data_IF_536453317331
#
_entry.id   IF_536453317331
#
_cell.length_a   1.000
_cell.length_b   1.000
_cell.length_c   1.000
_cell.angle_alpha   90.00
_cell.angle_beta   90.00
_cell.angle_gamma   90.00
#
_symmetry.space_group_name_H-M   'P 1'
#
loop_
_entity.id
_entity.type
_entity.pdbx_description
1 polymer ?
#
# COMPACT_ATOMS: atom_id res chain seq x y z
N UNK A 1 -14.49 -36.77 -12.84
CA UNK A 1 -13.08 -36.45 -14.56
C UNK A 1 -13.25 -34.57 -14.83
N UNK A 2 -12.10 -33.91 -14.32
CA UNK A 2 -12.01 -32.53 -14.51
C UNK A 2 -12.51 -32.29 -15.91
N UNK A 3 -13.39 -31.27 -16.02
CA UNK A 3 -14.09 -30.99 -17.34
C UNK A 3 -12.78 -30.06 -17.72
N UNK A 4 -12.01 -30.15 -18.91
CA UNK A 4 -11.01 -29.63 -19.83
C UNK A 4 -11.97 -28.63 -20.37
N UNK A 5 -11.30 -27.52 -20.05
CA UNK A 5 -12.17 -25.81 -20.64
C UNK A 5 -10.78 -26.18 -21.91
N UNK A 6 -11.61 -26.04 -23.10
CA UNK A 6 -10.89 -25.50 -24.29
C UNK A 6 -10.60 -24.02 -24.61
N UNK A 7 -11.34 -23.22 -24.00
CA UNK A 7 -11.20 -21.55 -23.71
C UNK A 7 -11.58 -21.17 -23.08
N UNK A 8 -11.23 -20.42 -22.00
CA UNK A 8 -10.74 -19.08 -21.10
C UNK A 8 -11.13 -17.90 -21.58
N UNK A 9 -12.13 -16.51 -21.03
CA UNK A 9 -11.52 -15.81 -22.12
C UNK A 9 -12.31 -14.74 -21.16
N UNK A 10 -12.61 -13.68 -20.81
CA UNK A 10 -13.20 -12.45 -19.57
C UNK A 10 -13.68 -11.58 -20.30
N UNK A 11 -14.51 -10.55 -20.45
CA UNK A 11 -15.31 -9.81 -20.78
C UNK A 11 -15.85 -9.09 -20.01
N UNK A 12 -16.13 -7.69 -20.24
CA UNK A 12 -16.94 -6.76 -20.21
C UNK A 12 -18.26 -6.98 -20.42
N UNK A 13 -19.51 -7.20 -19.76
CA UNK A 13 -20.97 -6.88 -20.76
C UNK A 13 -21.18 -5.93 -21.57
N UNK A 14 -21.22 -6.04 -22.78
CA UNK A 14 -21.39 -4.68 -23.49
C UNK A 14 -23.11 -4.64 -23.56
N UNK A 15 -23.58 -3.58 -24.08
CA UNK A 15 -25.35 -3.30 -23.79
C UNK A 15 -25.70 -3.39 -25.71
N UNK A 16 -26.49 -3.43 -26.23
CA UNK A 16 -27.43 -3.15 -27.41
C UNK A 16 -28.70 -2.74 -27.17
N UNK A 17 -28.71 -1.49 -27.35
CA UNK A 17 -30.35 -0.89 -27.14
C UNK A 17 -30.64 -0.98 -26.03
N UNK A 18 -29.98 -0.84 -24.74
CA UNK A 18 -30.20 -0.53 -23.65
C UNK A 18 -30.26 -1.74 -22.91
N UNK A 19 -30.30 -2.81 -23.76
CA UNK A 19 -30.20 -4.15 -23.00
C UNK A 19 -28.88 -5.24 -23.13
N UNK A 20 -28.85 -5.66 -22.01
CA UNK A 20 -27.26 -6.16 -21.83
C UNK A 20 -26.84 -7.22 -23.42
N UNK A 21 -25.54 -7.35 -23.29
CA UNK A 21 -25.09 -8.22 -24.41
C UNK A 21 -23.79 -8.72 -23.88
N UNK A 22 -23.50 -10.38 -24.62
CA UNK A 22 -22.70 -10.83 -24.33
C UNK A 22 -21.95 -10.84 -25.82
N UNK A 23 -20.72 -10.81 -26.02
CA UNK A 23 -20.33 -10.83 -27.53
C UNK A 23 -19.15 -11.53 -27.36
N UNK A 24 -18.96 -12.54 -28.32
CA UNK A 24 -18.14 -14.16 -28.19
C UNK A 24 -17.60 -14.22 -29.76
N UNK A 25 -16.60 -13.90 -30.20
CA UNK A 25 -15.81 -14.20 -31.46
C UNK A 25 -14.42 -14.72 -31.62
N UNK A 26 -14.81 -16.51 -31.88
CA UNK A 26 -13.81 -17.01 -31.84
C UNK A 26 -13.45 -17.75 -32.44
N UNK A 27 -12.42 -18.65 -33.30
CA UNK A 27 -12.19 -19.89 -34.14
C UNK A 27 -12.30 -21.17 -33.22
N UNK A 28 -12.21 -20.95 -32.23
CA UNK A 28 -12.01 -22.48 -31.27
C UNK A 28 -13.71 -22.20 -30.25
N UNK A 29 -14.69 -21.74 -31.27
CA UNK A 29 -16.37 -21.87 -31.42
C UNK A 29 -16.59 -23.28 -32.06
N UNK A 30 -16.02 -23.44 -33.26
CA UNK A 30 -15.85 -24.48 -34.37
C UNK A 30 -15.42 -25.81 -32.83
N UNK A 31 -14.36 -25.77 -32.65
CA UNK A 31 -13.73 -27.04 -31.83
C UNK A 31 -14.58 -27.66 -30.91
N UNK A 32 -14.96 -26.47 -30.14
CA UNK A 32 -16.30 -26.77 -29.26
C UNK A 32 -17.79 -26.99 -29.69
N UNK A 33 -17.91 -27.36 -30.96
CA UNK A 33 -19.39 -28.19 -31.45
C UNK A 33 -20.47 -26.23 -31.30
N UNK A 34 -19.76 -25.24 -31.51
CA UNK A 34 -20.43 -24.08 -31.84
C UNK A 34 -19.81 -23.17 -33.19
N UNK A 35 -20.12 -23.87 -34.26
CA UNK A 35 -19.40 -23.70 -35.53
C UNK A 35 -21.03 -22.09 -36.29
N UNK A 36 -20.55 -21.57 -37.37
CA UNK A 36 -21.59 -20.79 -37.84
C UNK A 36 -22.85 -21.59 -38.29
N UNK A 37 -23.91 -21.29 -37.69
CA UNK A 37 -25.32 -22.02 -38.45
C UNK A 37 -25.80 -22.71 -36.64
N UNK A 38 -25.32 -23.71 -36.48
CA UNK A 38 -25.35 -24.21 -35.18
C UNK A 38 -25.96 -23.65 -34.07
N UNK A 39 -27.49 -24.37 -34.25
CA UNK A 39 -28.91 -24.00 -33.02
C UNK A 39 -28.23 -24.35 -31.24
N UNK A 40 -28.26 -22.99 -30.51
CA UNK A 40 -28.08 -23.61 -28.89
C UNK A 40 -29.40 -22.75 -28.39
N UNK A 41 -29.18 -23.68 -26.85
CA UNK A 41 -30.21 -23.32 -25.74
C UNK A 41 -29.43 -22.03 -25.03
N UNK A 42 -30.03 -21.24 -24.53
CA UNK A 42 -29.15 -20.41 -23.14
C UNK A 42 -30.29 -20.50 -21.68
N UNK A 43 -29.56 -21.27 -20.83
CA UNK A 43 -30.00 -21.73 -19.52
C UNK A 43 -29.87 -21.01 -18.54
N UNK A 44 -30.63 -20.23 -17.74
CA UNK A 44 -30.17 -20.09 -16.38
C UNK A 44 -29.86 -20.45 -15.50
N UNK A 45 -28.24 -20.24 -15.10
CA UNK A 45 -27.99 -20.78 -13.61
C UNK A 45 -27.83 -19.65 -12.95
N UNK A 46 -27.29 -20.54 -11.65
CA UNK A 46 -27.57 -19.59 -10.16
C UNK A 46 -26.48 -18.68 -9.81
N UNK A 47 -25.05 -18.92 -10.96
CA UNK A 47 -24.39 -17.72 -10.96
C UNK A 47 -24.05 -17.23 -12.43
N UNK A 48 -25.05 -16.96 -13.03
CA UNK A 48 -24.80 -16.64 -14.79
C UNK A 48 -25.48 -17.70 -15.40
N UNK A 49 -24.80 -17.76 -16.88
CA UNK A 49 -25.82 -18.83 -17.74
C UNK A 49 -24.67 -19.88 -18.32
N UNK A 50 -25.87 -20.73 -18.85
CA UNK A 50 -25.10 -21.84 -19.77
C UNK A 50 -25.58 -22.05 -21.02
N UNK A 51 -24.57 -21.68 -22.35
CA UNK A 51 -25.25 -22.15 -23.58
C UNK A 51 -24.92 -23.55 -23.69
N UNK A 52 -25.89 -24.43 -24.73
CA UNK A 52 -25.97 -25.71 -24.75
C UNK A 52 -26.07 -25.37 -26.30
N UNK A 53 -25.05 -26.14 -26.81
CA UNK A 53 -25.55 -26.42 -28.35
C UNK A 53 -26.38 -27.45 -28.43
N UNK A 54 -27.21 -27.39 -29.30
CA UNK A 54 -28.79 -28.41 -29.81
C UNK A 54 -28.84 -28.31 -31.25
N UNK A 55 -29.81 -29.62 -31.37
CA UNK A 55 -29.87 -29.50 -32.59
C UNK A 55 -31.23 -28.29 -32.94
N UNK A 56 -32.23 -28.23 -31.93
CA UNK A 56 -33.36 -27.20 -32.14
C UNK A 56 -33.14 -26.46 -31.03
N UNK A 57 -32.61 -24.97 -31.03
CA UNK A 57 -32.41 -24.19 -30.30
C UNK A 57 -33.12 -22.24 -30.51
N UNK A 58 -33.10 -21.68 -29.65
CA UNK A 58 -33.95 -20.12 -30.05
C UNK A 58 -32.52 -19.59 -30.24
N UNK A 59 -31.29 -20.06 -30.40
CA UNK A 59 -30.29 -19.27 -30.53
C UNK A 59 -29.52 -19.66 -31.86
N UNK A 60 -28.84 -18.97 -32.26
CA UNK A 60 -28.15 -19.46 -33.88
C UNK A 60 -26.77 -19.23 -33.68
N UNK A 61 -25.37 -19.73 -33.80
CA UNK A 61 -24.17 -18.80 -33.84
C UNK A 61 -24.38 -18.24 -35.29
N UNK A 62 -23.95 -16.95 -35.13
CA UNK A 62 -23.62 -16.41 -36.17
C UNK A 62 -21.99 -16.25 -37.07
N UNK A 63 -21.95 -15.93 -38.36
CA UNK A 63 -20.62 -15.71 -38.63
C UNK A 63 -20.45 -14.01 -39.31
N UNK A 64 -18.65 -14.06 -39.23
CA UNK A 64 -17.91 -12.75 -39.56
C UNK A 64 -17.27 -13.36 -40.71
N UNK A 65 -17.26 -12.67 -41.86
CA UNK A 65 -15.87 -13.03 -42.91
C UNK A 65 -14.91 -11.93 -42.70
N UNK A 66 -13.79 -12.61 -42.19
CA UNK A 66 -12.61 -11.97 -41.76
C UNK A 66 -11.14 -12.16 -42.87
N UNK A 67 -9.82 -11.22 -42.81
CA UNK A 67 -8.92 -11.63 -43.06
C UNK A 67 -8.14 -13.24 -42.37
N UNK A 68 -8.35 -14.40 -43.04
CA UNK A 68 -7.88 -15.27 -42.58
C UNK A 68 -9.10 -16.60 -42.75
N UNK A 69 -10.42 -16.44 -42.96
CA UNK A 69 -11.61 -16.79 -43.12
C UNK A 69 -12.79 -16.72 -42.55
N UNK A 70 -13.45 -17.60 -42.42
CA UNK A 70 -15.03 -16.87 -41.49
C UNK A 70 -14.35 -17.55 -39.51
N UNK A 71 -15.59 -16.77 -38.95
CA UNK A 71 -15.06 -16.33 -37.66
C UNK A 71 -16.30 -17.16 -37.23
N UNK A 72 -17.19 -17.81 -36.28
CA UNK A 72 -18.39 -18.02 -35.55
C UNK A 72 -18.35 -16.76 -34.58
N UNK A 73 -19.20 -16.25 -34.51
CA UNK A 73 -19.72 -15.59 -33.31
C UNK A 73 -21.24 -15.87 -32.36
N UNK A 74 -21.29 -15.83 -31.40
CA UNK A 74 -22.20 -15.64 -30.34
C UNK A 74 -22.74 -14.14 -29.97
N UNK A 75 -23.91 -14.05 -30.54
CA UNK A 75 -24.23 -12.43 -30.16
C UNK A 75 -25.78 -12.57 -29.52
N UNK A 76 -25.52 -12.40 -27.93
CA UNK A 76 -26.87 -12.91 -26.98
C UNK A 76 -26.83 -11.31 -26.70
N UNK A 77 -27.78 -10.85 -27.14
CA UNK A 77 -28.50 -9.68 -26.27
C UNK A 77 -29.98 -10.33 -25.45
N UNK A 78 -29.70 -10.26 -24.18
CA UNK A 78 -31.47 -11.01 -23.70
C UNK A 78 -30.88 -10.35 -22.08
N UNK A 79 -31.85 -9.53 -22.10
CA UNK A 79 -32.65 -8.83 -20.48
C UNK A 79 -32.85 -9.62 -19.61
N UNK A 80 -33.39 -10.32 -19.98
CA UNK A 80 -34.02 -11.69 -18.82
C UNK A 80 -33.06 -12.63 -18.26
N UNK A 81 -32.25 -12.93 -19.35
CA UNK A 81 -31.15 -14.03 -19.15
C UNK A 81 -29.52 -13.35 -18.42
N UNK A 82 -29.58 -11.92 -19.31
CA UNK A 82 -28.54 -11.57 -18.54
C UNK A 82 -28.35 -10.34 -17.76
N UNK A 83 -29.70 -9.64 -17.07
CA UNK A 83 -29.83 -8.73 -16.26
C UNK A 83 -29.21 -9.19 -15.23
N UNK A 84 -28.71 -10.42 -14.45
CA UNK A 84 -27.84 -10.47 -13.08
C UNK A 84 -26.64 -10.65 -13.38
N UNK A 85 -25.71 -10.67 -14.42
CA UNK A 85 -24.43 -10.43 -15.20
C UNK A 85 -23.96 -9.02 -15.08
N UNK A 86 -25.19 -8.20 -14.99
CA UNK A 86 -24.77 -6.63 -15.39
C UNK A 86 -24.36 -5.96 -14.06
N UNK A 87 -24.53 -6.02 -13.74
CA UNK A 87 -23.44 -5.64 -12.21
C UNK A 87 -22.20 -6.49 -11.59
N UNK A 88 -22.01 -7.09 -12.15
CA UNK A 88 -20.50 -7.63 -12.42
C UNK A 88 -19.63 -6.73 -13.35
N UNK A 89 -18.42 -6.17 -12.91
CA UNK A 89 -17.72 -5.29 -13.72
C UNK A 89 -16.65 -6.37 -14.57
N UNK A 90 -16.56 -7.68 -14.79
CA UNK A 90 -15.86 -8.66 -15.47
C UNK A 90 -16.92 -9.96 -15.89
N UNK A 91 -17.09 -10.53 -16.82
CA UNK A 91 -17.05 -12.08 -16.73
C UNK A 91 -16.44 -13.02 -17.50
N UNK A 92 -16.02 -13.94 -17.02
CA UNK A 92 -15.77 -15.32 -17.13
C UNK A 92 -16.66 -16.37 -18.12
N UNK A 93 -16.17 -16.04 -19.43
CA UNK A 93 -16.56 -17.39 -20.29
C UNK A 93 -15.86 -18.25 -20.19
N UNK A 94 -16.24 -19.99 -20.01
CA UNK A 94 -15.67 -21.37 -19.79
C UNK A 94 -16.42 -21.91 -20.69
N UNK A 95 -15.50 -22.41 -22.01
CA UNK A 95 -15.99 -23.02 -22.69
C UNK A 95 -15.20 -24.44 -23.00
N UNK A 96 -15.89 -25.22 -23.42
CA UNK A 96 -15.80 -26.69 -23.88
C UNK A 96 -17.08 -27.29 -24.84
N UNK A 97 -16.40 -28.87 -25.40
CA UNK A 97 -17.23 -29.28 -25.90
C UNK A 97 -18.90 -29.29 -25.53
N UNK A 98 -19.79 -28.28 -26.72
CA UNK A 98 -21.33 -28.38 -26.64
C UNK A 98 -21.80 -27.14 -25.87
N UNK A 99 -20.99 -26.84 -24.79
CA UNK A 99 -20.79 -26.22 -23.35
C UNK A 99 -20.28 -25.20 -23.24
N UNK A 100 -20.88 -23.62 -23.19
CA UNK A 100 -20.09 -22.78 -22.81
C UNK A 100 -20.45 -22.14 -21.09
N UNK A 101 -20.06 -21.72 -20.23
CA UNK A 101 -20.85 -21.37 -19.14
C UNK A 101 -20.11 -19.61 -18.93
N UNK A 102 -20.84 -18.72 -18.94
CA UNK A 102 -21.18 -17.41 -18.33
C UNK A 102 -21.16 -17.11 -17.01
N UNK A 103 -20.34 -16.74 -16.29
CA UNK A 103 -20.19 -16.56 -14.81
C UNK A 103 -19.82 -15.36 -14.63
N UNK A 104 -19.71 -14.50 -13.24
CA UNK A 104 -18.74 -13.77 -12.99
C UNK A 104 -17.40 -14.17 -12.84
N UNK A 105 -16.34 -13.65 -13.36
CA UNK A 105 -14.99 -13.46 -12.60
C UNK A 105 -15.10 -13.58 -11.31
N UNK A 106 -13.66 -14.17 -11.12
CA UNK A 106 -13.24 -14.52 -9.37
C UNK A 106 -12.67 -12.99 -9.13
N UNK A 107 -12.30 -12.56 -9.77
CA UNK A 107 -11.96 -10.77 -9.96
C UNK A 107 -13.34 -10.30 -9.19
N UNK A 108 -13.90 -9.87 -10.39
CA UNK A 108 -15.36 -9.06 -10.28
C UNK A 108 -15.89 -9.98 -8.79
N UNK A 109 -16.30 -10.89 -8.26
CA UNK A 109 -16.89 -11.54 -7.41
C UNK A 109 -16.26 -11.52 -6.06
N UNK A 110 -14.77 -11.00 -6.17
CA UNK A 110 -13.34 -10.81 -4.77
C UNK A 110 -13.91 -8.97 -4.71
N UNK A 111 -13.89 -8.56 -5.36
CA UNK A 111 -14.11 -7.30 -5.53
C UNK A 111 -15.58 -6.48 -4.89
N UNK A 112 -16.61 -7.66 -5.42
CA UNK A 112 -17.83 -7.23 -4.80
C UNK A 112 -18.03 -7.53 -3.32
N UNK A 113 -17.21 -8.59 -3.23
CA UNK A 113 -17.58 -8.84 -1.72
C UNK A 113 -16.66 -7.72 -0.84
N UNK A 114 -15.62 -6.88 -1.58
CA UNK A 114 -14.82 -6.25 -0.79
C UNK A 114 -15.89 -4.85 -0.54
N UNK A 115 -16.55 -4.27 -1.67
CA UNK A 115 -17.27 -3.45 -1.34
C UNK A 115 -18.45 -3.08 -0.76
N UNK A 116 -18.48 -4.59 -0.03
CA UNK A 116 -20.04 -5.18 0.63
C UNK A 116 -19.89 -5.16 2.22
N UNK A 117 -18.33 -4.89 2.37
CA UNK A 117 -17.69 -5.17 3.29
C UNK A 117 -17.97 -4.00 4.50
N UNK A 118 -18.18 -4.50 6.00
CA UNK A 118 -18.60 -3.44 6.74
C UNK A 118 -17.21 -3.16 8.17
N UNK A 119 -16.71 -1.60 8.56
CA UNK A 119 -16.48 -1.54 9.64
C UNK A 119 -16.81 -2.94 11.26
N UNK A 120 -15.80 -3.09 11.34
CA UNK A 120 -14.24 -2.81 11.71
C UNK A 120 -13.65 -3.87 10.34
N UNK A 121 -13.11 -3.03 9.79
CA UNK A 121 -12.15 -3.42 8.35
C UNK A 121 -11.32 -3.93 8.72
N UNK A 122 -10.76 -5.72 8.23
CA UNK A 122 -9.73 -6.65 8.93
C UNK A 122 -8.45 -5.90 7.80
N UNK A 123 -7.39 -5.46 8.56
CA UNK A 123 -6.31 -4.77 7.94
C UNK A 123 -4.59 -5.45 8.45
N UNK A 124 -4.30 -6.04 7.29
CA UNK A 124 -2.95 -6.15 7.37
C UNK A 124 -2.37 -5.40 6.88
N UNK A 125 -1.28 -5.54 7.91
CA UNK A 125 0.08 -4.58 7.45
C UNK A 125 1.35 -4.83 7.06
N UNK A 126 2.24 -4.52 5.51
CA UNK A 126 3.32 -5.50 5.73
C UNK A 126 4.43 -3.92 5.69
N UNK A 127 5.48 -4.94 6.31
CA UNK A 127 6.82 -4.16 6.86
C UNK A 127 5.84 -2.99 8.14
N UNK A 128 6.12 -3.64 9.41
CA UNK A 128 4.87 -3.37 9.99
C UNK A 128 5.65 -2.49 11.05
N UNK A 129 7.31 -3.00 11.10
CA UNK A 129 8.63 -2.63 11.55
C UNK A 129 8.46 -2.78 12.97
N UNK A 130 8.54 -2.00 14.06
CA UNK A 130 8.15 -1.58 15.47
C UNK A 130 6.81 -1.38 15.70
N UNK A 131 5.64 -0.77 15.06
CA UNK A 131 4.77 -0.75 14.79
C UNK A 131 3.87 1.21 15.07
N UNK A 132 4.64 2.00 14.57
CA UNK A 132 4.01 3.44 14.82
C UNK A 132 2.71 3.32 14.03
N UNK A 133 2.83 2.96 12.88
CA UNK A 133 1.68 3.16 12.13
C UNK A 133 0.43 1.60 12.37
N UNK A 134 1.10 0.57 13.26
CA UNK A 134 0.59 -0.24 13.61
C UNK A 134 -0.75 0.55 14.55
N UNK A 135 -0.15 0.96 15.78
CA UNK A 135 -0.46 1.93 16.28
C UNK A 135 -1.79 2.96 16.03
N UNK A 136 -1.21 3.82 14.76
CA UNK A 136 -2.19 4.39 14.34
C UNK A 136 -3.31 3.77 13.73
N UNK A 137 -3.25 2.21 13.10
CA UNK A 137 -4.26 1.38 12.50
C UNK A 137 -4.87 1.26 13.98
N UNK A 138 -4.59 0.46 14.90
CA UNK A 138 -5.11 -0.47 16.42
C UNK A 138 -5.54 1.44 17.18
N UNK A 139 -4.94 2.26 16.96
CA UNK A 139 -6.12 3.31 17.89
C UNK A 139 -6.93 3.62 16.61
N UNK A 140 -7.84 3.27 16.02
CA UNK A 140 -9.07 3.87 15.56
C UNK A 140 -10.31 2.88 14.86
N UNK A 141 -11.24 2.82 15.86
CA UNK A 141 -12.37 2.07 15.55
C UNK A 141 -12.96 0.87 14.56
N UNK A 142 -12.93 1.79 13.09
CA UNK A 142 -13.22 1.37 12.18
C UNK A 142 -11.89 0.54 11.83
N UNK A 143 -10.80 -0.04 12.02
CA UNK A 143 -9.96 -1.27 11.45
C UNK A 143 -9.39 -2.19 12.61
N UNK A 144 -9.20 -3.16 12.18
CA UNK A 144 -9.26 -4.50 12.53
C UNK A 144 -7.76 -4.81 12.71
N UNK A 145 -7.00 -4.19 13.07
CA UNK A 145 -5.47 -5.06 12.86
C UNK A 145 -5.14 -6.48 13.51
N UNK A 146 -5.00 -7.35 12.04
CA UNK A 146 -5.20 -8.68 12.06
C UNK A 146 -3.86 -9.16 11.77
N UNK A 147 -3.06 -8.75 10.94
CA UNK A 147 -1.73 -9.12 11.13
C UNK A 147 -0.51 -7.81 10.64
N UNK A 148 0.69 -8.33 10.55
CA UNK A 148 1.76 -7.95 10.31
C UNK A 148 2.64 -8.47 9.94
N UNK A 149 3.46 -8.34 8.93
CA UNK A 149 4.70 -8.51 8.57
C UNK A 149 6.03 -8.14 8.71
N UNK A 150 6.72 -8.81 9.36
CA UNK A 150 8.24 -8.06 9.51
C UNK A 150 9.40 -9.00 9.82
N UNK A 151 10.23 -8.24 8.89
CA UNK A 151 11.63 -9.84 8.69
C UNK A 151 12.81 -9.35 10.25
N UNK A 152 12.70 -8.59 10.49
CA UNK A 152 13.63 -8.01 11.71
C UNK A 152 12.87 -8.93 13.09
N UNK A 153 14.00 -9.89 13.78
CA UNK A 153 12.93 -10.36 15.08
C UNK A 153 12.81 -9.48 16.02
N UNK A 154 14.14 -8.42 16.21
CA UNK A 154 14.03 -7.34 16.77
C UNK A 154 12.83 -6.39 17.20
N UNK A 155 12.48 -6.28 15.58
CA UNK A 155 11.59 -5.37 15.82
C UNK A 155 9.99 -5.84 16.16
N UNK A 156 9.98 -7.60 15.31
CA UNK A 156 8.97 -7.98 15.08
C UNK A 156 8.47 -8.43 16.76
N UNK A 157 9.31 -8.90 17.98
CA UNK A 157 8.96 -8.99 18.95
C UNK A 157 8.17 -7.75 19.61
N UNK A 158 8.89 -6.35 19.39
CA UNK A 158 8.27 -5.26 19.54
C UNK A 158 6.86 -5.12 19.41
N UNK A 159 7.03 -4.92 18.29
CA UNK A 159 5.23 -5.11 17.25
C UNK A 159 4.44 -6.35 18.31
N UNK A 160 5.05 -7.18 18.05
CA UNK A 160 4.07 -8.14 18.69
C UNK A 160 3.68 -8.40 20.44
N UNK A 161 4.44 -7.42 20.72
CA UNK A 161 4.27 -7.49 22.20
C UNK A 161 2.94 -6.16 22.52
N UNK A 162 2.88 -5.42 21.17
CA UNK A 162 1.66 -4.56 21.40
C UNK A 162 0.20 -4.61 20.60
N UNK A 163 0.96 -5.86 19.67
CA UNK A 163 -0.35 -6.23 19.25
C UNK A 163 -0.85 -7.72 19.06
N UNK A 164 -0.97 -8.15 20.23
CA UNK A 164 -1.06 -9.64 20.78
C UNK A 164 -1.90 -10.86 20.02
N UNK A 165 -2.94 -9.94 19.19
CA UNK A 165 -4.22 -10.40 18.97
C UNK A 165 -4.08 -10.83 17.41
N UNK A 166 -3.05 -9.97 16.88
CA UNK A 166 -2.91 -9.97 15.53
C UNK A 166 -1.49 -10.58 15.22
N UNK A 167 -2.20 -11.78 13.72
CA UNK A 167 -0.80 -12.71 13.67
C UNK A 167 0.84 -11.60 13.22
N UNK A 168 1.50 -12.18 13.92
CA UNK A 168 2.87 -11.69 13.20
C UNK A 168 2.84 -12.56 12.39
N UNK A 169 3.81 -11.95 10.45
CA UNK A 169 4.29 -13.36 9.98
C UNK A 169 5.68 -13.10 10.00
N UNK A 170 7.03 -13.46 10.55
CA UNK A 170 8.22 -12.97 11.04
C UNK A 170 8.62 -13.70 9.09
N UNK A 171 8.90 -13.06 8.10
CA UNK A 171 9.58 -13.48 7.12
C UNK A 171 9.99 -12.72 5.94
N UNK A 172 10.50 -12.64 5.21
CA UNK A 172 11.06 -12.20 3.69
C UNK A 172 9.55 -12.57 3.12
N UNK A 173 8.97 -11.61 3.01
CA UNK A 173 7.97 -11.05 2.40
C UNK A 173 7.64 -12.00 0.91
N UNK A 174 8.89 -12.48 -0.23
CA UNK A 174 9.13 -12.54 -1.26
C UNK A 174 9.35 -13.76 -0.57
N UNK A 175 9.05 -14.43 0.27
CA UNK A 175 8.88 -16.41 0.41
C UNK A 175 7.47 -16.92 0.69
N UNK A 176 6.85 -15.64 1.21
CA UNK A 176 5.08 -15.73 1.38
C UNK A 176 4.17 -15.77 0.13
N UNK A 177 3.67 -17.54 0.25
CA UNK A 177 2.86 -16.81 -1.03
C UNK A 177 1.51 -15.86 -0.58
N UNK A 178 1.02 -15.45 -1.24
CA UNK A 178 -0.29 -14.40 -1.65
C UNK A 178 -1.55 -14.72 -0.77
N UNK A 179 -2.01 -16.30 -0.95
CA UNK A 179 -2.92 -16.89 -0.36
C UNK A 179 -2.38 -17.45 1.31
N UNK A 180 -1.12 -17.58 1.86
CA UNK A 180 -1.15 -17.94 3.52
C UNK A 180 -1.71 -16.65 4.01
N UNK A 181 -1.25 -15.55 3.76
CA UNK A 181 -1.75 -14.39 4.56
C UNK A 181 -3.56 -14.04 4.61
N UNK A 182 -3.85 -13.82 6.01
CA UNK A 182 -5.47 -13.94 6.03
C UNK A 182 -6.50 -12.71 5.34
N UNK A 183 -7.55 -13.30 5.50
CA UNK A 183 -8.06 -12.09 4.44
C UNK A 183 -8.43 -10.89 5.19
N UNK A 184 -8.34 -9.48 4.50
CA UNK A 184 -8.49 -8.53 4.50
C UNK A 184 -9.19 -7.61 3.65
N UNK A 185 -9.62 -6.69 4.14
CA UNK A 185 -10.58 -5.27 3.60
C UNK A 185 -9.08 -4.18 3.19
N UNK A 186 -8.53 -3.78 4.40
CA UNK A 186 -7.16 -2.92 4.26
C UNK A 186 -6.08 -2.87 3.97
N UNK A 187 -5.52 -2.99 3.08
CA UNK A 187 -3.97 -3.22 3.04
C UNK A 187 -2.87 -1.67 3.21
N UNK A 188 -1.94 -2.02 4.44
CA UNK A 188 -1.20 -0.84 4.83
C UNK A 188 0.07 -1.59 4.75
N UNK A 189 0.95 -0.72 3.73
CA UNK A 189 2.25 -0.77 3.38
C UNK A 189 3.43 0.35 3.52
N UNK A 190 3.78 0.09 4.18
CA UNK A 190 5.18 1.11 4.74
C UNK A 190 6.19 0.72 3.56
N UNK A 191 6.59 0.63 2.48
CA UNK A 191 7.11 -0.16 1.79
C UNK A 191 9.10 0.27 2.02
N UNK A 192 10.02 -0.67 2.13
CA UNK A 192 10.89 0.03 2.68
C UNK A 192 11.83 1.03 1.71
N UNK A 193 12.38 2.30 1.78
CA UNK A 193 12.78 3.15 1.74
C UNK A 193 14.33 3.34 1.07
N UNK A 194 14.69 2.19 1.61
CA UNK A 194 16.44 2.01 1.82
C UNK A 194 16.77 1.92 0.28
N UNK A 195 16.51 1.37 -0.71
CA UNK A 195 16.94 1.77 -1.80
C UNK A 195 16.57 2.72 -2.62
N UNK A 196 15.25 3.26 -2.33
CA UNK A 196 14.95 4.80 -2.88
C UNK A 196 14.81 5.64 -2.15
N UNK A 197 15.48 5.77 -1.27
CA UNK A 197 15.91 6.97 -0.47
C UNK A 197 17.43 7.71 -0.95
N UNK A 198 17.47 9.10 -1.09
CA UNK A 198 19.02 9.75 -0.90
C UNK A 198 19.85 9.18 -0.55
N UNK A 199 19.69 9.16 0.62
CA UNK A 199 21.16 8.58 1.75
C UNK A 199 21.21 6.74 1.53
N UNK A 200 20.14 6.28 0.97
CA UNK A 200 20.03 4.76 0.64
C UNK A 200 20.75 4.99 -0.63
N UNK A 201 20.10 5.47 -1.52
CA UNK A 201 21.09 5.60 -2.74
C UNK A 201 22.78 5.53 -2.72
N UNK A 202 23.27 6.81 -2.32
CA UNK A 202 24.09 7.04 -1.71
C UNK A 202 25.19 5.94 -1.00
N UNK A 203 24.40 5.07 0.31
CA UNK A 203 25.33 4.35 0.62
C UNK A 203 25.58 3.15 -0.42
N UNK A 204 24.26 2.60 -0.93
CA UNK A 204 24.44 1.23 -1.55
C UNK A 204 25.05 1.55 -3.09
N UNK A 205 25.52 2.53 -3.24
CA UNK A 205 26.23 2.78 -5.05
C UNK A 205 25.17 2.53 -6.00
N UNK A 206 23.78 2.97 -5.58
CA UNK A 206 22.84 2.15 -7.07
C UNK A 206 22.73 3.31 -8.07
N UNK A 207 23.08 4.32 -7.70
CA UNK A 207 22.64 5.77 -8.76
C UNK A 207 21.38 6.15 -9.19
N UNK A 208 21.04 5.86 -10.70
CA UNK A 208 19.83 5.96 -11.07
C UNK A 208 18.64 4.64 -11.10
N UNK A 209 19.14 3.53 -10.20
CA UNK A 209 18.58 2.27 -10.70
C UNK A 209 18.28 1.47 -8.69
N UNK A 210 16.98 1.84 -8.23
CA UNK A 210 17.00 2.43 -7.09
C UNK A 210 16.42 0.93 -6.60
N UNK A 211 15.43 0.00 -7.76
CA UNK A 211 14.88 -1.11 -8.15
C UNK A 211 15.61 -2.34 -8.25
N UNK A 212 17.05 -2.39 -8.37
CA UNK A 212 18.24 -3.47 -8.29
C UNK A 212 18.65 -3.30 -6.88
N UNK A 213 18.57 -2.50 -5.88
CA UNK A 213 18.88 -2.66 -4.45
C UNK A 213 18.33 -4.02 -4.05
N UNK A 214 18.78 -4.46 -2.92
CA UNK A 214 18.60 -5.94 -2.30
C UNK A 214 16.80 -5.27 -1.71
N UNK A 215 16.39 -4.22 -1.23
CA UNK A 215 14.88 -4.21 -1.22
C UNK A 215 14.35 -3.20 -1.90
N UNK A 216 14.90 -3.02 -3.19
CA UNK A 216 14.12 -2.29 -4.78
C UNK A 216 13.07 -2.44 -5.23
N UNK A 217 12.85 -4.16 -5.46
CA UNK A 217 11.98 -4.76 -5.32
C UNK A 217 10.62 -5.22 -4.99
N UNK A 218 10.84 -5.09 -3.71
CA UNK A 218 9.67 -5.45 -2.47
C UNK A 218 8.27 -4.92 -2.78
N UNK A 219 8.21 -4.37 -3.75
CA UNK A 219 6.85 -3.13 -4.07
C UNK A 219 6.61 -4.55 -5.26
N UNK A 220 6.83 -4.74 -5.91
CA UNK A 220 6.30 -6.00 -6.36
C UNK A 220 5.49 -6.84 -5.87
N UNK A 221 6.39 -7.48 -4.95
CA UNK A 221 5.09 -7.79 -3.87
C UNK A 221 4.30 -7.65 -3.24
N UNK A 222 3.87 -6.53 -2.90
CA UNK A 222 2.59 -5.44 -2.92
C UNK A 222 1.95 -5.94 -3.96
N UNK A 223 2.26 -5.61 -5.26
CA UNK A 223 1.59 -5.27 -6.22
C UNK A 223 0.83 -6.69 -5.95
N UNK A 224 1.63 -7.60 -6.15
CA UNK A 224 1.01 -9.18 -6.39
C UNK A 224 0.26 -9.37 -4.92
N UNK A 225 -0.03 -9.10 -3.87
CA UNK A 225 -0.77 -9.17 -3.07
C UNK A 225 -2.00 -8.50 -3.34
N UNK A 226 -1.86 -7.34 -3.49
CA UNK A 226 -3.28 -6.38 -4.01
C UNK A 226 -4.21 -7.10 -5.25
N UNK A 227 -2.74 -7.25 -6.31
CA UNK A 227 -3.75 -8.50 -7.26
C UNK A 227 -4.59 -9.37 -6.92
N UNK A 228 -4.04 -10.09 -5.92
CA UNK A 228 -4.54 -11.45 -5.12
C UNK A 228 -5.93 -11.13 -4.64
N UNK A 229 -6.17 -10.31 -3.45
CA UNK A 229 -6.89 -9.80 -2.19
C UNK A 229 -7.78 -9.22 -2.79
N UNK A 230 -7.50 -8.49 -3.90
CA UNK A 230 -8.52 -6.85 -4.22
C UNK A 230 -8.94 -5.90 -2.80
N UNK A 231 -8.18 -5.99 -2.25
CA UNK A 231 -8.77 -5.16 -0.58
C UNK A 231 -9.74 -3.80 -1.13
N UNK A 232 -10.68 -3.86 -0.43
CA UNK A 232 -11.32 -2.42 -0.06
C UNK A 232 -10.39 -1.19 -0.71
N UNK A 233 -9.45 -1.08 0.49
CA UNK A 233 -8.39 -0.31 0.35
C UNK A 233 -7.01 -0.43 0.37
N UNK A 234 -6.00 0.60 -0.46
CA UNK A 234 -4.70 0.21 0.04
C UNK A 234 -4.17 1.59 0.61
N UNK A 235 -3.03 1.87 1.58
CA UNK A 235 -2.47 2.93 2.05
C UNK A 235 -0.70 2.67 1.88
N UNK A 236 0.05 3.30 0.89
CA UNK A 236 1.14 3.05 1.03
C UNK A 236 2.03 4.18 1.28
N UNK A 237 2.82 3.74 2.01
CA UNK A 237 3.45 4.96 2.43
C UNK A 237 5.22 4.75 1.64
N UNK A 238 5.95 5.97 1.52
CA UNK A 238 7.01 5.73 0.88
C UNK A 238 7.80 7.62 1.03
N UNK A 239 8.85 7.19 0.83
CA UNK A 239 9.85 8.78 0.71
C UNK A 239 9.31 9.47 -0.45
N UNK A 240 9.04 11.05 -0.70
CA UNK A 240 9.02 11.54 -1.63
C UNK A 240 9.33 11.14 -3.21
N UNK A 241 10.57 10.63 -3.17
CA UNK A 241 11.70 10.46 -4.55
C UNK A 241 11.50 8.77 -5.10
N UNK A 242 10.20 7.78 -3.85
CA UNK A 242 9.74 6.94 -4.77
C UNK A 242 8.54 6.91 -5.11
N UNK A 243 7.43 8.02 -4.95
CA UNK A 243 6.97 8.46 -6.07
C UNK A 243 7.13 8.73 -7.22
N UNK A 244 7.93 9.55 -7.22
CA UNK A 244 8.64 10.28 -9.05
C UNK A 244 9.58 8.53 -9.54
N UNK A 245 9.77 7.91 -8.71
CA UNK A 245 10.65 6.44 -9.73
C UNK A 245 9.85 5.75 -10.45
N UNK A 246 10.52 5.23 -11.29
CA UNK A 246 10.07 3.90 -12.16
C UNK A 246 9.08 3.01 -11.18
N UNK A 247 9.47 2.49 -9.85
CA UNK A 247 8.78 2.04 -9.12
C UNK A 247 7.19 2.45 -8.62
N UNK A 248 7.05 3.18 -7.55
CA UNK A 248 6.08 4.40 -7.59
C UNK A 248 5.30 4.58 -8.45
N UNK A 249 5.69 5.00 -10.02
CA UNK A 249 4.42 5.33 -10.86
C UNK A 249 4.30 3.81 -11.50
N UNK A 250 4.76 2.91 -12.35
CA UNK A 250 4.78 1.36 -12.25
C UNK A 250 3.41 1.01 -11.07
N UNK A 251 3.63 1.26 -9.97
CA UNK A 251 2.54 0.74 -9.28
C UNK A 251 1.48 1.28 -8.83
N UNK A 252 1.39 2.87 -8.84
CA UNK A 252 0.02 3.48 -9.19
C UNK A 252 -0.80 3.34 -10.50
N UNK A 253 0.17 2.80 -12.02
CA UNK A 253 -0.12 2.79 -12.85
C UNK A 253 -1.23 1.06 -12.87
N UNK A 254 -0.37 0.47 -12.19
CA UNK A 254 -1.03 -1.30 -12.26
C UNK A 254 -1.75 -0.83 -11.34
N UNK A 255 -1.85 -0.34 -10.14
CA UNK A 255 -2.83 -0.62 -9.13
C UNK A 255 -4.14 0.14 -10.38
N UNK A 256 -4.39 0.88 -11.19
CA UNK A 256 -5.05 1.64 -11.90
C UNK A 256 -5.89 0.63 -13.26
N UNK A 257 -4.81 -0.50 -13.24
CA UNK A 257 -5.51 -1.11 -14.29
C UNK A 257 -6.03 -2.18 -13.70
N UNK A 258 -5.72 -2.18 -12.37
CA UNK A 258 -6.71 -3.38 -10.80
C UNK A 258 -7.98 -2.94 -11.06
N UNK A 259 -8.25 -1.48 -11.01
CA UNK A 259 -9.42 -1.08 -11.35
C UNK A 259 -9.74 -0.06 -10.01
N UNK A 260 -8.61 0.11 -9.16
CA UNK A 260 -8.58 1.41 -8.52
C UNK A 260 -8.80 2.56 -9.08
N UNK A 261 -9.16 3.50 -8.13
CA UNK A 261 -9.08 5.10 -8.13
C UNK A 261 -7.46 5.58 -7.36
N UNK A 262 -7.21 6.03 -7.65
CA UNK A 262 -5.89 6.22 -7.30
C UNK A 262 -5.46 7.57 -6.95
N UNK A 263 -5.30 8.24 -5.66
CA UNK A 263 -5.07 9.11 -5.02
C UNK A 263 -3.22 9.13 -4.95
N UNK A 264 -2.46 10.47 -5.13
CA UNK A 264 -0.81 10.74 -4.65
C UNK A 264 -0.93 11.56 -4.23
N UNK A 265 -0.18 12.31 -2.80
CA UNK A 265 0.56 13.08 -2.17
C UNK A 265 1.23 13.25 -1.65
N UNK A 266 2.09 14.62 -1.15
CA UNK A 266 3.61 14.03 -0.55
C UNK A 266 3.00 15.22 0.74
N UNK A 267 2.91 14.33 2.28
CA UNK A 267 2.74 14.45 3.37
C UNK A 267 3.62 15.38 3.91
N UNK A 268 3.75 16.57 4.74
CA UNK A 268 4.67 17.96 5.25
C UNK A 268 4.20 17.83 6.03
N UNK A 269 4.86 17.44 7.42
CA UNK A 269 4.15 17.46 8.64
C UNK A 269 4.37 18.94 9.38
N UNK A 270 4.98 19.05 9.24
CA UNK A 270 6.06 20.57 9.36
C UNK A 270 4.96 21.59 9.46
N UNK A 271 4.70 22.16 7.60
CA UNK A 271 4.13 22.92 7.16
C UNK A 271 2.32 22.60 7.21
N UNK A 272 1.70 21.13 7.25
CA UNK A 272 0.49 21.18 6.94
C UNK A 272 -0.17 20.44 8.24
N UNK A 273 0.69 19.81 9.25
CA UNK A 273 -0.10 18.76 10.07
C UNK A 273 0.28 19.47 11.55
N UNK A 274 0.66 20.46 11.52
CA UNK A 274 1.28 20.99 12.69
C UNK A 274 1.84 20.21 14.04
N UNK A 275 3.03 19.57 13.51
CA UNK A 275 4.08 18.46 13.87
C UNK A 275 5.40 19.33 13.61
N UNK A 276 6.16 19.24 14.76
CA UNK A 276 7.48 20.22 14.87
C UNK A 276 8.68 19.48 13.84
N UNK A 277 8.69 18.06 13.26
CA UNK A 277 9.37 17.64 12.65
C UNK A 277 9.53 18.14 11.21
N UNK A 278 9.92 17.98 10.31
CA UNK A 278 10.37 18.10 9.01
C UNK A 278 10.32 16.46 8.53
N UNK A 279 9.19 15.77 8.59
CA UNK A 279 8.89 13.88 7.95
C UNK A 279 8.14 14.45 6.50
N UNK A 280 8.43 14.80 5.23
CA UNK A 280 7.94 14.52 4.55
C UNK A 280 7.43 13.14 3.67
N UNK A 281 6.70 12.57 3.21
CA UNK A 281 6.50 11.17 3.30
C UNK A 281 5.47 11.23 1.76
N UNK A 282 5.75 10.35 1.14
CA UNK A 282 4.56 10.42 -0.18
C UNK A 282 4.06 9.06 0.16
N UNK A 283 2.70 9.58 0.14
CA UNK A 283 1.22 9.03 -0.14
C UNK A 283 0.69 8.43 -1.31
N UNK A 284 0.29 6.85 -1.30
CA UNK A 284 -0.74 6.87 -2.73
C UNK A 284 -1.79 5.80 -1.80
N UNK A 285 -3.08 6.53 -1.97
CA UNK A 285 -4.20 6.00 -1.70
C UNK A 285 -4.78 5.04 -2.95
N UNK A 286 -5.24 3.88 -2.69
CA UNK A 286 -5.92 3.03 -3.69
C UNK A 286 -7.09 2.40 -3.21
N UNK A 287 -8.25 3.23 -3.67
CA UNK A 287 -9.74 2.67 -3.29
C UNK A 287 -10.76 1.70 -4.83
N UNK A 288 -11.20 0.27 -4.45
CA UNK A 288 -12.14 0.21 -5.30
C UNK A 288 -13.36 1.34 -5.14
N UNK A 289 -14.23 1.91 -4.47
CA UNK A 289 -14.60 3.09 -4.67
C UNK A 289 -13.84 4.86 -5.68
N UNK A 290 -14.28 5.03 -6.07
CA UNK A 290 -13.47 6.28 -6.64
C UNK A 290 -13.70 7.77 -5.76
N UNK A 291 -13.18 8.74 -5.98
CA UNK A 291 -13.46 9.83 -5.25
C UNK A 291 -12.79 10.41 -4.15
N UNK A 292 -11.70 9.06 -3.35
CA UNK A 292 -10.75 9.63 -2.57
C UNK A 292 -9.77 10.60 -2.74
N UNK A 293 -9.77 11.64 -1.71
CA UNK A 293 -8.80 12.90 -1.74
C UNK A 293 -8.36 12.56 -0.27
N UNK A 294 -7.30 12.79 -0.34
CA UNK A 294 -6.70 13.33 1.57
C UNK A 294 -6.25 14.90 1.29
N UNK A 295 -6.91 15.38 2.43
CA UNK A 295 -6.97 16.83 2.82
C UNK A 295 -6.06 16.80 4.35
N UNK A 296 -5.22 17.79 3.61
CA UNK A 296 -3.90 18.15 5.07
C UNK A 296 -5.09 19.62 6.01
N UNK A 297 -4.52 19.48 6.98
CA UNK A 297 -5.52 20.85 7.71
C UNK A 297 -4.83 22.02 7.91
N UNK A 298 -3.50 22.16 6.68
CA UNK A 298 -3.16 22.92 6.58
C UNK A 298 -2.44 24.20 7.67
N UNK A 299 -2.47 23.57 8.78
CA UNK A 299 -1.86 23.84 10.10
C UNK A 299 -0.56 23.68 10.07
N UNK A 300 0.26 25.16 9.99
CA UNK A 300 2.13 24.61 9.83
C UNK A 300 2.03 24.67 11.87
N UNK A 301 3.26 24.06 12.34
CA UNK A 301 3.55 24.20 12.98
C UNK A 301 4.41 25.55 13.58
N UNK A 302 3.07 26.03 15.03
CA UNK A 302 3.56 27.82 15.14
C UNK A 302 4.24 27.40 16.64
N UNK A 303 4.63 26.50 17.58
CA UNK A 303 5.14 25.94 18.65
C UNK A 303 6.53 26.21 18.84
N UNK A 304 6.91 25.25 19.89
CA UNK A 304 8.60 25.30 20.13
C UNK A 304 8.77 24.24 20.89
N UNK A 305 9.93 23.67 21.25
CA UNK A 305 10.35 22.24 21.60
C UNK A 305 9.89 22.04 23.39
N UNK A 306 9.58 23.24 24.21
CA UNK A 306 9.60 23.04 25.50
C UNK A 306 9.30 22.13 25.82
N UNK A 307 7.95 22.00 25.50
CA UNK A 307 7.20 20.64 25.92
C UNK A 307 7.15 19.27 24.93
N UNK A 308 8.42 19.48 24.56
CA UNK A 308 9.03 18.05 24.06
C UNK A 308 10.56 17.94 24.39
N UNK A 309 11.23 18.41 24.59
CA UNK A 309 12.55 18.56 24.86
C UNK A 309 12.58 18.58 26.89
N UNK A 310 13.38 17.68 27.34
CA UNK A 310 13.49 17.76 29.07
C UNK A 310 14.71 19.13 29.39
N UNK A 311 14.39 20.16 30.55
CA UNK A 311 14.86 20.64 30.76
C UNK A 311 16.53 20.06 31.13
N UNK A 312 17.14 21.16 30.84
CA UNK A 312 18.65 20.81 31.03
C UNK A 312 19.19 20.41 32.48
N UNK A 313 19.70 19.34 32.76
CA UNK A 313 19.92 18.69 34.33
C UNK A 313 21.21 18.36 34.45
N UNK A 314 21.78 17.85 35.52
CA UNK A 314 22.98 17.23 35.90
C UNK A 314 23.28 15.97 34.93
N UNK A 315 22.41 15.10 34.11
CA UNK A 315 22.01 14.02 33.48
C UNK A 315 22.80 14.66 32.46
N UNK A 316 22.80 15.66 31.79
CA UNK A 316 23.05 15.94 30.73
C UNK A 316 24.66 16.21 30.14
N UNK A 317 25.26 16.42 31.40
CA UNK A 317 26.84 16.74 31.38
C UNK A 317 27.49 15.59 31.36
N UNK A 318 26.93 14.24 31.46
CA UNK A 318 27.14 13.04 31.71
C UNK A 318 27.37 12.57 29.94
N UNK A 319 26.32 12.73 29.80
CA UNK A 319 25.55 12.33 28.03
C UNK A 319 26.95 13.37 27.13
N UNK A 320 26.91 14.70 27.24
CA UNK A 320 27.71 15.79 26.90
C UNK A 320 29.00 15.30 26.62
N UNK A 321 29.44 14.80 27.45
CA UNK A 321 31.10 14.22 27.41
C UNK A 321 31.02 12.97 26.88
N UNK A 322 30.39 12.01 26.97
CA UNK A 322 30.28 11.02 26.11
C UNK A 322 30.35 10.96 24.95
N UNK A 323 29.50 11.77 24.02
CA UNK A 323 29.50 12.14 23.05
C UNK A 323 30.68 12.98 22.46
N UNK A 324 31.30 13.75 23.35
CA UNK A 324 31.81 14.76 22.91
C UNK A 324 33.00 14.75 21.74
N UNK A 325 33.82 13.68 21.81
CA UNK A 325 34.95 13.32 20.61
C UNK A 325 33.99 13.27 19.50
N UNK A 326 32.73 12.27 19.17
CA UNK A 326 31.98 11.99 18.29
C UNK A 326 31.89 13.75 17.51
N UNK A 327 30.98 14.52 18.23
CA UNK A 327 30.46 16.05 18.39
C UNK A 327 32.17 16.55 17.39
N UNK A 328 33.14 16.67 17.82
CA UNK A 328 34.34 17.51 17.37
C UNK A 328 34.92 16.77 16.13
N UNK A 329 34.72 15.35 16.23
CA UNK A 329 34.94 14.59 14.45
C UNK A 329 33.51 15.24 13.45
N UNK A 330 32.69 15.03 13.37
CA UNK A 330 31.48 15.82 13.23
C UNK A 330 31.69 17.23 12.82
N UNK A 331 31.98 18.10 13.54
CA UNK A 331 32.42 19.57 13.33
C UNK A 331 33.84 19.71 12.41
N UNK A 332 34.62 18.97 12.87
CA UNK A 332 36.06 19.31 11.79
C UNK A 332 35.45 18.57 10.31
N UNK A 333 34.28 17.02 9.84
CA UNK A 333 33.51 16.77 8.75
C UNK A 333 33.26 18.06 8.31
N UNK A 334 31.62 18.76 9.21
CA UNK A 334 31.58 20.02 8.49
C UNK A 334 31.99 20.89 7.92
N UNK A 335 33.42 21.60 8.89
CA UNK A 335 33.98 22.52 8.47
C UNK A 335 34.75 21.91 6.84
N UNK A 336 35.73 20.80 6.93
CA UNK A 336 35.87 19.96 5.60
C UNK A 336 35.56 20.07 4.42
N UNK A 337 33.91 19.83 4.77
CA UNK A 337 33.02 20.03 3.30
C UNK A 337 32.14 21.05 3.28
N UNK A 338 31.80 21.94 4.09
CA UNK A 338 32.19 23.33 3.78
C UNK A 338 33.01 24.16 3.01
N UNK A 339 34.37 23.85 3.66
CA UNK A 339 35.52 24.33 2.53
C UNK A 339 35.54 23.68 1.09
N UNK A 340 34.67 22.59 0.47
CA UNK A 340 34.54 22.38 -0.34
C UNK A 340 32.95 22.81 -1.30
N UNK A 341 32.33 23.49 -0.82
CA UNK A 341 31.25 23.92 -0.92
C UNK A 341 30.13 23.12 -0.65
N UNK A 342 30.17 21.97 -0.02
CA UNK A 342 29.42 20.67 0.23
C UNK A 342 28.39 21.46 1.58
N UNK A 343 27.18 21.10 1.49
CA UNK A 343 26.07 21.19 1.98
C UNK A 343 26.37 20.19 3.31
N UNK A 344 27.28 19.21 3.62
CA UNK A 344 27.27 18.56 4.76
C UNK A 344 27.06 19.08 6.46
N UNK A 345 26.82 18.50 7.32
CA UNK A 345 26.92 18.47 8.57
C UNK A 345 25.50 18.57 9.48
N UNK A 346 26.12 18.25 10.52
CA UNK A 346 24.48 17.91 11.34
C UNK A 346 24.08 19.11 11.78
N UNK A 347 22.60 19.34 12.78
CA UNK A 347 22.00 20.22 12.97
C UNK A 347 22.18 20.52 14.67
N UNK A 348 21.67 21.30 15.23
CA UNK A 348 21.40 21.50 16.61
C UNK A 348 19.81 22.19 17.39
N UNK A 349 19.35 21.79 17.52
CA UNK A 349 17.97 22.36 18.25
C UNK A 349 17.90 22.13 19.77
N UNK A 350 17.40 23.52 20.09
CA UNK A 350 16.68 23.78 21.58
C UNK A 350 15.51 24.15 21.78
N UNK A 351 14.83 24.22 22.85
CA UNK A 351 13.51 24.55 23.21
C UNK A 351 12.87 25.31 22.88
N UNK A 352 13.63 26.88 22.16
CA UNK A 352 13.28 27.84 21.84
C UNK A 352 13.14 27.43 19.72
N UNK A 353 13.22 26.10 19.65
CA UNK A 353 13.20 26.08 17.90
C UNK A 353 12.48 25.90 17.51
N UNK A 354 12.01 26.48 15.97
CA UNK A 354 10.18 25.54 15.54
C UNK A 354 10.80 24.84 14.80
N UNK A 355 11.50 24.10 15.03
CA UNK A 355 11.76 23.35 13.86
C UNK A 355 12.89 21.88 14.30
N UNK A 356 12.39 20.76 14.22
CA UNK A 356 13.23 19.31 14.18
C UNK A 356 13.37 18.72 12.43
N UNK A 357 14.47 18.82 12.37
CA UNK A 357 15.04 18.01 10.93
C UNK A 357 14.74 16.58 11.23
N UNK A 358 14.33 15.52 10.23
CA UNK A 358 14.55 14.14 10.57
C UNK A 358 14.94 13.32 11.39
N UNK A 359 14.59 12.61 12.02
CA UNK A 359 15.24 11.49 13.28
C UNK A 359 15.20 10.25 11.98
N UNK A 360 16.46 9.85 11.57
CA UNK A 360 16.87 8.71 11.11
C UNK A 360 17.00 7.91 11.68
N UNK A 361 16.93 6.47 11.37
CA UNK A 361 16.97 5.07 11.93
C UNK A 361 18.66 5.31 12.22
N UNK A 362 19.72 5.31 11.64
CA UNK A 362 20.94 5.55 12.39
C UNK A 362 21.41 6.95 13.52
N UNK A 363 20.22 7.30 13.48
CA UNK A 363 20.31 8.61 15.22
C UNK A 363 21.23 8.11 16.30
N UNK A 364 20.83 6.93 16.58
CA UNK A 364 21.67 6.46 17.73
C UNK A 364 23.12 6.05 17.62
N UNK A 365 23.84 6.31 16.34
CA UNK A 365 25.13 5.87 15.96
C UNK A 365 26.01 7.47 15.88
N UNK A 366 25.31 8.23 16.47
CA UNK A 366 26.28 9.76 16.57
C UNK A 366 26.87 10.42 15.47
N UNK A 367 25.95 9.86 14.72
CA UNK A 367 26.60 10.37 13.15
C UNK A 367 25.89 11.58 12.43
N UNK A 368 24.64 11.82 12.79
CA UNK A 368 23.82 12.65 12.05
C UNK A 368 22.88 13.13 13.35
N UNK A 369 22.65 14.88 12.96
CA UNK A 369 21.79 15.42 14.23
C UNK A 369 20.46 15.15 13.65
N UNK A 370 19.14 15.93 14.92
CA UNK A 370 19.85 16.68 15.48
C UNK A 370 20.35 16.43 17.15
N UNK A 371 20.93 17.21 17.57
CA UNK A 371 21.51 17.21 18.82
C UNK A 371 20.87 18.33 19.95
N UNK A 372 20.35 17.98 21.14
CA UNK A 372 20.05 18.98 21.55
C UNK A 372 21.25 20.05 22.37
N UNK A 373 21.14 21.26 22.42
CA UNK A 373 21.65 22.32 22.81
C UNK A 373 22.09 21.84 24.66
N UNK A 374 22.92 22.31 25.08
CA UNK A 374 22.45 21.96 26.67
C UNK A 374 24.07 22.74 27.29
N UNK A 375 23.88 23.61 28.28
CA UNK A 375 25.18 24.30 29.00
C UNK A 375 26.74 23.36 28.88
N UNK A 376 26.28 22.30 28.57
CA UNK A 376 27.84 21.22 28.77
C UNK A 376 27.72 20.55 27.83
N UNK A 377 27.04 21.49 26.73
CA UNK A 377 27.14 20.77 24.94
C UNK A 377 26.30 19.74 24.64
N UNK A 378 26.46 19.87 23.51
CA UNK A 378 25.38 18.57 22.64
C UNK A 378 24.86 17.30 23.63
N UNK A 379 23.94 16.99 23.27
CA UNK A 379 23.52 15.63 23.73
C UNK A 379 22.30 14.82 22.69
N UNK A 380 22.29 13.77 22.64
CA UNK A 380 21.38 13.10 22.21
C UNK A 380 19.92 13.63 22.26
N UNK A 381 19.35 13.32 21.88
CA UNK A 381 17.64 13.43 21.77
C UNK A 381 17.52 11.73 23.04
N UNK A 382 16.91 11.97 24.08
CA UNK A 382 16.21 11.08 24.99
C UNK A 382 14.81 10.19 24.20
N UNK A 383 14.72 9.16 24.88
CA UNK A 383 13.86 7.87 23.81
C UNK A 383 12.49 8.59 24.18
N UNK A 384 12.01 8.94 25.16
CA UNK A 384 10.96 9.42 25.32
C UNK A 384 10.48 11.04 24.53
N UNK A 385 11.70 12.31 24.39
CA UNK A 385 11.38 13.08 23.91
C UNK A 385 11.06 12.83 21.89
N UNK A 386 11.84 11.58 21.31
CA UNK A 386 11.79 10.66 19.81
C UNK A 386 10.10 10.35 19.61
N UNK A 387 9.64 9.63 21.21
CA UNK A 387 8.43 9.55 21.19
C UNK A 387 7.11 10.11 21.22
N UNK A 388 7.45 11.85 21.86
CA UNK A 388 6.66 13.01 21.89
C UNK A 388 6.77 13.40 20.26
N UNK A 389 7.83 13.51 19.70
CA UNK A 389 7.85 13.98 17.75
C UNK A 389 6.94 12.95 17.02
N UNK A 390 7.73 12.11 17.52
CA UNK A 390 6.54 10.47 16.55
C UNK A 390 5.08 10.17 16.81
N UNK A 391 4.47 10.85 18.27
CA UNK A 391 3.55 10.54 18.52
C UNK A 391 3.11 9.01 18.97
N UNK A 392 4.30 7.95 19.40
CA UNK A 392 4.30 6.98 19.59
C UNK A 392 5.03 6.44 20.64
N UNK A 393 4.68 5.79 22.02
CA UNK A 393 5.53 4.72 22.78
C UNK A 393 6.06 3.71 22.08
N UNK A 394 7.20 3.62 22.66
CA UNK A 394 7.65 2.34 22.12
C UNK A 394 8.23 1.55 23.07
N UNK A 395 7.52 0.13 23.31
CA UNK A 395 7.84 -1.05 24.68
C UNK A 395 9.05 -1.84 24.47
N UNK A 396 10.42 -0.61 24.28
CA UNK A 396 11.40 -1.06 24.15
C UNK A 396 12.48 -0.12 25.10
N UNK A 397 12.84 -1.07 25.69
CA UNK A 397 13.89 -0.30 26.79
C UNK A 397 15.39 -0.06 26.46
N UNK A 398 16.20 -0.69 25.27
CA UNK A 398 16.88 -0.33 24.71
C UNK A 398 17.09 0.87 23.85
N UNK A 399 17.85 1.81 24.18
CA UNK A 399 17.86 2.78 23.27
C UNK A 399 18.13 2.80 22.12
N UNK A 400 18.84 2.09 21.18
CA UNK A 400 19.32 2.13 19.90
C UNK A 400 18.22 1.15 19.25
N UNK A 401 17.57 0.17 19.46
CA UNK A 401 16.21 -0.38 19.22
C UNK A 401 15.05 0.44 19.06
N UNK A 402 14.65 1.22 20.28
CA UNK A 402 13.82 2.23 19.94
C UNK A 402 13.94 3.29 18.96
N UNK A 403 15.05 3.68 18.74
CA UNK A 403 15.36 4.91 18.01
C UNK A 403 15.58 4.28 16.74
N UNK A 404 15.78 2.98 16.38
CA UNK A 404 15.75 2.19 15.10
C UNK A 404 14.20 2.42 14.41
N UNK A 405 13.47 1.90 15.33
CA UNK A 405 11.60 1.80 14.68
C UNK A 405 11.51 3.02 14.85
N UNK A 406 11.45 4.03 15.68
CA UNK A 406 11.02 5.44 15.26
C UNK A 406 11.57 6.34 14.38
N UNK A 407 12.88 5.75 14.08
CA UNK A 407 13.74 6.81 13.02
C UNK A 407 12.75 6.44 11.73
N UNK A 408 12.59 5.09 11.63
CA UNK A 408 12.44 4.42 10.06
C UNK A 408 10.86 4.64 10.25
N UNK A 409 9.60 4.52 11.26
CA UNK A 409 8.70 4.69 11.33
C UNK A 409 7.68 6.10 10.50
N UNK A 410 6.72 5.97 11.10
CA UNK A 410 5.88 7.38 10.49
C UNK A 410 5.50 7.96 11.79
N UNK A 411 5.18 9.26 11.30
CA UNK A 411 4.68 10.15 13.09
C UNK A 411 2.74 9.76 12.75
N UNK A 412 2.57 8.99 13.90
CA UNK A 412 1.85 8.18 14.45
C UNK A 412 0.20 9.14 14.48
N UNK A 413 0.32 10.08 14.95
CA UNK A 413 -1.09 11.50 14.99
C UNK A 413 -1.40 11.72 13.61
N UNK A 414 -0.10 12.01 12.61
CA UNK A 414 -0.56 12.17 11.12
C UNK A 414 -1.47 10.99 10.87
N UNK A 415 -0.38 9.88 10.84
CA UNK A 415 -1.21 9.07 10.31
C UNK A 415 -2.96 8.39 10.89
N UNK A 416 -3.40 8.51 11.91
CA UNK A 416 -4.53 8.62 12.41
C UNK A 416 -5.22 9.48 11.89
N UNK A 417 -4.89 10.40 11.49
CA UNK A 417 -5.63 11.20 10.87
C UNK A 417 -6.03 10.64 9.38
N UNK A 418 -4.93 10.65 8.81
CA UNK A 418 -4.91 10.18 7.55
C UNK A 418 -6.14 8.94 7.20
N UNK A 419 -6.03 7.97 8.50
CA UNK A 419 -7.39 6.95 8.46
C UNK A 419 -8.52 7.15 8.91
N UNK A 420 -8.43 8.13 9.64
CA UNK A 420 -9.85 9.13 10.03
C UNK A 420 -10.61 9.84 8.71
N UNK A 421 -9.94 9.80 8.05
CA UNK A 421 -10.59 10.35 6.39
C UNK A 421 -11.11 9.42 5.67
N UNK A 422 -10.16 8.41 5.58
CA UNK A 422 -10.32 7.36 4.57
C UNK A 422 -11.61 6.10 5.36
N UNK A 423 -11.55 6.59 6.78
CA UNK A 423 -12.93 5.66 7.29
C UNK A 423 -13.90 6.21 6.73
N UNK A 424 -13.56 7.62 7.23
CA UNK A 424 -14.99 8.73 6.46
C UNK A 424 -15.71 8.21 5.28
N UNK A 425 -14.38 8.31 4.31
CA UNK A 425 -14.89 8.23 2.74
C UNK A 425 -15.21 6.98 2.52
N UNK A 426 -14.40 5.39 2.90
CA UNK A 426 -15.07 4.35 2.62
C UNK A 426 -16.91 3.93 3.37
N UNK A 427 -17.14 4.95 4.49
CA UNK A 427 -18.37 4.78 5.23
C UNK A 427 -19.63 5.66 4.43
N UNK A 428 -18.91 6.97 4.00
CA UNK A 428 -20.03 7.51 3.46
C UNK A 428 -20.53 7.00 2.18
N UNK A 429 -19.39 6.53 1.22
CA UNK A 429 -19.67 5.99 -0.22
C UNK A 429 -20.64 4.72 -0.37
N UNK A 430 -21.04 4.26 0.86
CA UNK A 430 -22.17 3.26 0.99
C UNK A 430 -23.41 3.97 1.27
N UNK A 431 -23.49 4.93 1.93
CA UNK A 431 -24.94 5.38 2.17
C UNK A 431 -25.42 6.12 0.41
#
# INVERSE_FOLDING_TARGET
MSVQHQLISFHKLGKNRGSPRLWLESRRLETMGFSAGTAFVVEARRRGVRLRAAIEGTHRVAQRRAAGGVRPIIDLVNRSLLARLEKWREVKVAASMGIIDVIPSLRAYATRRQLDAVPPWRTLEVFCGGGTLSAAIGGHADFQLVAGVEIEPRFADVWQSAHRDALLIQADIRRVHPREYPAHEVLVAAIPCTSHSLLGRAKKSLGQKPELGDTGDLFLCVATLVATHLPLACVFENVPSFGSSLAGQTLAHHLGQLGYDVTQTILDPHKAWAEPQDRRRWLMMATLIPGFKLEAPNKPFAGDLSDILDPASDRDRKEAERIAGSIAALWRHRERHRALGHGFGFTTINPQSSRVPTIVRSYHKINVGPFVETPFGPRLLRKHEVEKLMGCKIACAHYATAIEILGQGVQTRVFSEVLTQLAAFLSRARG
#
